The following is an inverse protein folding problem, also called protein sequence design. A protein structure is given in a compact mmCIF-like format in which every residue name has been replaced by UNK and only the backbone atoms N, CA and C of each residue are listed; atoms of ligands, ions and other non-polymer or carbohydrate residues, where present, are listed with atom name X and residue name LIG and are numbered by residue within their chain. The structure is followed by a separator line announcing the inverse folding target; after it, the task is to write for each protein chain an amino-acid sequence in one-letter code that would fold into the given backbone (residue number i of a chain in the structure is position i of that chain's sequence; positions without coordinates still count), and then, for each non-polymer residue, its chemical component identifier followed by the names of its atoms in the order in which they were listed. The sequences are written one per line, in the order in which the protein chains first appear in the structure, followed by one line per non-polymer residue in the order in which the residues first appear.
data_IF_921083011002
#
_entry.id   IF_921083011002
#
_cell.length_a   1.000
_cell.length_b   1.000
_cell.length_c   1.000
_cell.angle_alpha   90.00
_cell.angle_beta   90.00
_cell.angle_gamma   90.00
#
_symmetry.space_group_name_H-M   'P 1'
#
loop_
_entity.id
_entity.type
_entity.pdbx_description
1 polymer ?
#
# COMPACT_ATOMS: atom_id res chain seq x y z
N UNK A 1 -17.16 -57.38 0.38
CA UNK A 1 -17.52 -56.92 -1.46
C UNK A 1 -18.65 -55.57 -1.11
N UNK A 2 -17.99 -54.05 -1.15
CA UNK A 2 -18.68 -52.87 -0.75
C UNK A 2 -19.88 -52.69 -1.69
N UNK A 3 -20.92 -52.92 -1.57
CA UNK A 3 -21.53 -52.83 -2.60
C UNK A 3 -22.91 -51.68 -1.94
N UNK A 4 -22.43 -51.33 -0.37
CA UNK A 4 -22.73 -50.13 0.04
C UNK A 4 -22.29 -49.12 -0.14
N UNK A 5 -21.42 -48.70 -1.14
CA UNK A 5 -20.85 -47.88 -1.99
C UNK A 5 -21.78 -47.71 -3.57
N UNK A 6 -22.76 -48.33 -3.73
CA UNK A 6 -23.20 -48.07 -5.27
C UNK A 6 -24.47 -47.95 -5.19
N UNK A 7 -25.33 -46.87 -3.42
CA UNK A 7 -26.37 -46.42 -3.58
C UNK A 7 -26.52 -44.77 -3.92
N UNK A 8 -26.89 -44.55 -5.00
CA UNK A 8 -27.78 -43.46 -5.48
C UNK A 8 -26.87 -42.51 -4.76
N UNK A 9 -27.19 -41.87 -3.50
CA UNK A 9 -27.29 -40.48 -2.27
C UNK A 9 -25.53 -40.75 -2.11
N UNK A 10 -24.79 -42.15 -2.22
CA UNK A 10 -23.44 -42.03 -1.52
C UNK A 10 -22.56 -41.54 -3.10
N UNK A 11 -22.80 -41.69 -4.09
CA UNK A 11 -22.32 -41.41 -5.31
C UNK A 11 -22.59 -39.91 -5.45
N UNK A 12 -24.07 -39.37 -5.04
CA UNK A 12 -24.32 -37.90 -4.99
C UNK A 12 -23.52 -36.94 -3.58
N UNK A 13 -22.92 -37.61 -2.80
CA UNK A 13 -22.04 -37.27 -1.74
C UNK A 13 -20.50 -37.38 -2.45
N UNK A 14 -20.16 -38.16 -2.84
CA UNK A 14 -18.60 -38.60 -3.17
C UNK A 14 -18.28 -37.39 -4.43
N UNK A 15 -19.32 -37.53 -5.54
CA UNK A 15 -18.96 -36.17 -6.65
C UNK A 15 -18.95 -35.01 -5.96
N UNK A 16 -20.10 -34.69 -5.10
CA UNK A 16 -20.10 -33.12 -4.17
C UNK A 16 -18.89 -33.12 -3.83
N UNK A 17 -18.13 -34.09 -2.94
CA UNK A 17 -16.84 -33.63 -2.08
C UNK A 17 -15.69 -33.48 -3.21
N UNK A 18 -15.97 -33.93 -4.10
CA UNK A 18 -14.70 -34.61 -5.45
C UNK A 18 -14.73 -32.88 -6.12
N UNK A 19 -15.97 -32.38 -6.26
CA UNK A 19 -15.83 -31.01 -6.80
C UNK A 19 -15.68 -29.76 -5.57
N UNK A 20 -16.28 -29.84 -4.60
CA UNK A 20 -15.96 -29.21 -3.22
C UNK A 20 -14.02 -28.39 -2.77
N UNK A 21 -13.65 -30.04 -3.14
CA UNK A 21 -11.97 -29.87 -3.10
C UNK A 21 -11.65 -28.96 -3.88
N UNK A 22 -11.67 -28.47 -5.10
CA UNK A 22 -10.90 -28.20 -6.31
C UNK A 22 -11.41 -26.75 -5.91
N UNK A 23 -12.92 -26.66 -5.83
CA UNK A 23 -13.07 -25.22 -5.35
C UNK A 23 -12.88 -24.35 -4.22
N UNK A 24 -12.81 -24.91 -3.12
CA UNK A 24 -12.02 -24.44 -1.87
C UNK A 24 -10.37 -24.34 -1.92
N UNK A 25 -9.67 -25.18 -3.05
CA UNK A 25 -8.72 -25.18 -2.93
C UNK A 25 -8.51 -23.13 -4.45
N UNK A 26 -9.16 -23.63 -5.07
CA UNK A 26 -9.26 -22.14 -5.87
C UNK A 26 -9.59 -21.19 -5.14
N UNK A 27 -10.45 -20.87 -4.40
CA UNK A 27 -11.34 -19.93 -3.29
C UNK A 27 -10.05 -19.44 -2.59
N UNK A 28 -9.50 -20.59 -2.03
CA UNK A 28 -7.64 -20.12 -0.80
C UNK A 28 -6.89 -19.56 -1.74
N UNK A 29 -6.72 -20.19 -2.60
CA UNK A 29 -5.28 -19.37 -3.61
C UNK A 29 -6.11 -18.36 -4.23
N UNK A 30 -6.82 -17.70 -4.50
CA UNK A 30 -7.87 -16.41 -4.82
C UNK A 30 -7.53 -15.67 -3.71
N UNK A 31 -8.00 -15.90 -2.49
CA UNK A 31 -7.28 -15.39 -1.24
C UNK A 31 -6.15 -15.12 -1.27
N UNK A 32 -4.59 -15.72 -1.12
CA UNK A 32 -3.78 -15.58 -1.29
C UNK A 32 -3.01 -14.98 -2.38
N UNK A 33 -3.77 -15.13 -3.15
CA UNK A 33 -3.49 -14.07 -4.64
C UNK A 33 -3.77 -12.94 -4.64
N UNK A 34 -4.79 -12.84 -3.85
CA UNK A 34 -5.73 -11.41 -3.74
C UNK A 34 -4.64 -10.90 -2.78
N UNK A 35 -3.92 -11.38 -1.62
CA UNK A 35 -2.89 -10.86 -0.71
C UNK A 35 -1.38 -10.58 -0.77
N UNK A 36 -0.99 -11.68 -1.94
CA UNK A 36 0.17 -11.38 -2.75
C UNK A 36 0.42 -10.17 -3.66
N UNK A 37 -1.23 -9.95 -4.00
CA UNK A 37 -1.43 -8.63 -4.91
C UNK A 37 -0.88 -7.55 -4.17
N UNK A 38 -1.31 -7.42 -2.92
CA UNK A 38 -0.89 -6.79 -2.15
C UNK A 38 0.15 -6.55 -1.39
N UNK A 39 1.09 -7.75 -1.16
CA UNK A 39 2.28 -7.65 -0.83
C UNK A 39 3.48 -7.74 -1.59
N UNK A 40 3.15 -8.40 -2.63
CA UNK A 40 3.78 -7.96 -3.98
C UNK A 40 4.17 -6.32 -4.24
N UNK A 41 3.42 -5.92 -3.98
CA UNK A 41 3.53 -4.78 -4.16
C UNK A 41 4.81 -3.94 -3.27
N UNK A 42 4.12 -4.08 -1.63
CA UNK A 42 5.30 -3.59 -1.38
C UNK A 42 6.64 -3.99 -0.99
N UNK A 43 6.88 -5.29 -1.40
CA UNK A 43 8.40 -6.10 -1.40
C UNK A 43 8.80 -5.80 -2.73
N UNK A 44 8.15 -6.07 -4.02
CA UNK A 44 8.64 -5.67 -5.05
C UNK A 44 9.36 -3.94 -5.46
N UNK A 45 8.39 -2.99 -4.42
CA UNK A 45 8.79 -1.92 -4.20
C UNK A 45 9.96 -1.77 -3.19
N UNK A 46 10.77 -2.54 -2.54
CA UNK A 46 11.29 -2.35 -1.93
C UNK A 46 12.28 -2.53 -2.28
N UNK A 47 13.06 -3.51 -3.10
CA UNK A 47 14.41 -3.70 -3.88
C UNK A 47 14.15 -2.71 -5.10
N UNK A 48 13.25 -2.33 -5.64
CA UNK A 48 13.28 -1.20 -7.07
C UNK A 48 13.27 0.13 -6.36
N UNK A 49 12.87 0.21 -5.13
CA UNK A 49 13.62 1.61 -4.49
C UNK A 49 14.29 1.23 -3.85
N UNK A 50 15.45 0.08 -3.41
CA UNK A 50 16.56 0.20 -3.46
C UNK A 50 17.70 0.51 -4.51
N UNK A 51 17.05 -0.08 -5.80
CA UNK A 51 17.71 0.14 -7.06
C UNK A 51 17.45 1.89 -7.58
N UNK A 52 16.47 2.14 -7.62
CA UNK A 52 15.82 3.11 -8.10
C UNK A 52 16.26 4.76 -7.28
N UNK A 53 17.20 4.36 -5.83
CA UNK A 53 18.13 5.67 -4.69
C UNK A 53 19.11 6.02 -5.97
N UNK A 54 19.52 4.76 -6.69
CA UNK A 54 21.00 5.44 -7.11
C UNK A 54 20.49 5.92 -8.77
N UNK A 55 19.47 6.20 -9.24
CA UNK A 55 19.14 7.09 -10.17
C UNK A 55 19.46 8.50 -9.97
N UNK A 56 19.65 9.47 -10.71
CA UNK A 56 19.44 10.96 -10.11
C UNK A 56 17.90 11.37 -10.61
N UNK A 57 17.48 12.10 -9.46
CA UNK A 57 16.51 12.52 -9.36
C UNK A 57 15.98 13.14 -10.38
N UNK A 58 15.03 13.00 -10.60
CA UNK A 58 13.86 13.61 -11.92
C UNK A 58 13.18 14.83 -11.27
N UNK A 59 12.99 15.77 -12.16
CA UNK A 59 11.88 16.85 -11.80
C UNK A 59 9.97 16.20 -12.03
N UNK A 60 9.66 16.41 -10.82
CA UNK A 60 8.67 15.83 -10.51
C UNK A 60 7.47 16.00 -11.38
N UNK A 61 7.52 17.31 -12.23
CA UNK A 61 6.68 17.43 -12.90
C UNK A 61 6.80 16.23 -14.19
N UNK A 62 8.16 15.91 -14.75
CA UNK A 62 7.86 14.80 -15.64
C UNK A 62 7.83 13.76 -15.52
N UNK A 63 7.45 13.46 -14.17
CA UNK A 63 7.11 12.27 -13.30
C UNK A 63 5.45 11.59 -13.59
N UNK A 64 5.02 12.78 -13.45
CA UNK A 64 3.20 12.55 -13.78
C UNK A 64 2.85 13.02 -15.02
N UNK A 65 1.86 12.00 -14.94
CA UNK A 65 1.12 11.45 -14.30
C UNK A 65 1.59 9.93 -13.35
N UNK A 66 1.43 10.16 -11.95
CA UNK A 66 2.19 8.89 -11.52
C UNK A 66 1.41 7.16 -12.07
N UNK A 67 2.11 6.48 -12.34
CA UNK A 67 2.20 4.68 -12.79
C UNK A 67 2.63 3.77 -12.26
N UNK A 68 2.77 2.72 -12.42
CA UNK A 68 3.10 1.72 -12.11
C UNK A 68 4.62 1.93 -12.25
N UNK A 69 5.15 2.78 -13.52
CA UNK A 69 6.36 2.69 -13.14
C UNK A 69 7.49 3.64 -13.05
N UNK A 70 6.80 4.76 -13.28
CA UNK A 70 6.80 6.07 -12.43
C UNK A 70 7.24 5.82 -10.44
N UNK A 71 5.93 5.20 -9.93
CA UNK A 71 6.12 4.88 -8.64
C UNK A 71 7.82 4.22 -8.14
N UNK A 72 7.97 4.81 -7.08
CA UNK A 72 9.59 4.73 -6.44
C UNK A 72 10.51 5.06 -7.01
N UNK A 73 10.58 6.07 -8.26
CA UNK A 73 10.93 6.60 -9.00
C UNK A 73 11.65 8.18 -8.05
N UNK A 74 13.38 8.50 -7.89
CA UNK A 74 13.21 9.82 -6.90
C UNK A 74 13.04 10.68 -8.03
N UNK A 75 12.38 11.84 -6.91
CA UNK A 75 11.40 12.92 -7.70
C UNK A 75 12.54 13.94 -6.61
N UNK A 76 12.29 15.18 -7.43
CA UNK A 76 12.80 16.42 -6.96
C UNK A 76 11.70 17.28 -6.71
N UNK A 77 11.86 18.13 -6.22
CA UNK A 77 10.53 19.89 -6.19
C UNK A 77 11.17 20.55 -5.17
N UNK A 78 11.15 21.61 -6.14
CA UNK A 78 11.17 22.90 -5.37
C UNK A 78 9.73 23.96 -5.39
N UNK A 79 9.81 24.58 -4.44
CA UNK A 79 8.43 25.74 -3.97
C UNK A 79 8.96 26.16 -2.73
N UNK A 80 7.66 26.70 -2.20
CA UNK A 80 7.11 27.68 -0.78
C UNK A 80 6.39 26.75 -0.42
N UNK A 81 6.99 26.17 0.65
CA UNK A 81 6.13 25.77 2.14
C UNK A 81 4.70 26.76 2.13
N UNK A 82 3.97 26.09 1.81
CA UNK A 82 2.75 26.88 2.69
C UNK A 82 2.14 26.72 3.92
N UNK A 83 0.70 26.04 3.61
CA UNK A 83 -0.56 25.77 4.88
C UNK A 83 0.70 24.22 5.61
N UNK A 84 0.06 24.45 6.85
CA UNK A 84 0.51 23.11 7.91
C UNK A 84 -0.95 22.28 8.06
N UNK A 85 -0.97 21.38 8.09
CA UNK A 85 -1.93 20.40 8.51
C UNK A 85 -0.95 19.22 8.86
N UNK A 86 -2.34 18.91 10.28
CA UNK A 86 -1.71 17.53 11.10
C UNK A 86 -2.22 17.04 11.26
N UNK A 87 -1.74 15.76 10.57
CA UNK A 87 -2.75 14.06 10.53
C UNK A 87 -2.74 13.63 11.59
N UNK A 88 -3.68 13.32 12.68
CA UNK A 88 -3.48 12.57 14.46
C UNK A 88 -3.86 11.34 13.83
N UNK A 89 -3.82 10.25 15.13
CA UNK A 89 -4.07 9.36 14.99
C UNK A 89 -2.63 8.18 14.70
N UNK A 90 -1.87 8.73 14.53
CA UNK A 90 -0.62 8.18 13.68
C UNK A 90 0.19 7.57 14.67
N UNK A 91 0.29 6.41 14.84
CA UNK A 91 1.51 5.21 15.71
C UNK A 91 3.08 5.13 14.77
N UNK A 92 4.07 5.30 15.38
CA UNK A 92 5.57 5.24 15.19
C UNK A 92 6.45 4.47 15.89
N UNK A 93 7.00 3.91 15.89
CA UNK A 93 6.95 2.70 16.65
C UNK A 93 6.78 2.33 18.16
N UNK A 94 5.69 2.09 18.04
CA UNK A 94 4.64 1.75 19.81
C UNK A 94 4.00 3.13 19.81
N UNK A 95 4.80 4.40 19.72
CA UNK A 95 3.89 5.35 20.31
C UNK A 95 2.82 6.18 19.65
N UNK A 96 2.19 6.76 20.09
CA UNK A 96 1.03 7.63 19.97
C UNK A 96 1.72 8.88 19.58
N UNK A 97 1.04 9.46 18.37
CA UNK A 97 1.49 10.93 17.66
C UNK A 97 0.71 11.22 16.40
N UNK A 98 1.18 12.57 15.93
CA UNK A 98 0.90 12.92 14.70
C UNK A 98 1.71 13.15 13.47
N UNK A 99 1.74 13.37 12.21
CA UNK A 99 2.17 13.48 11.27
C UNK A 99 2.07 15.16 10.88
N UNK A 100 3.49 15.71 10.94
CA UNK A 100 3.21 17.13 10.74
C UNK A 100 3.10 17.41 8.98
N UNK A 101 2.21 17.92 8.17
CA UNK A 101 2.28 18.08 6.64
C UNK A 101 1.92 19.38 6.50
N UNK A 102 3.08 19.51 5.47
CA UNK A 102 3.47 20.83 4.76
C UNK A 102 2.82 20.71 3.40
N UNK A 103 1.98 21.61 2.68
CA UNK A 103 2.06 22.14 1.43
C UNK A 103 2.90 22.60 1.13
N UNK A 104 3.68 21.85 -0.44
CA UNK A 104 4.94 22.44 -0.89
C UNK A 104 3.90 22.80 -2.33
N UNK A 105 3.88 24.56 -2.14
CA UNK A 105 3.61 24.73 -3.24
C UNK A 105 4.62 25.00 -4.70
N UNK A 106 4.51 23.98 -5.64
CA UNK A 106 5.22 24.12 -6.79
C UNK A 106 4.52 25.83 -7.83
N UNK A 107 5.94 26.09 -8.35
CA UNK A 107 5.63 26.60 -9.83
C UNK A 107 4.62 26.37 -10.87
N UNK A 108 3.95 25.20 -10.59
CA UNK A 108 3.01 24.92 -11.90
C UNK A 108 2.00 25.10 -10.97
N UNK A 109 1.67 25.77 -10.04
CA UNK A 109 0.51 26.13 -9.47
C UNK A 109 -0.25 24.43 -8.58
N UNK A 110 0.70 23.70 -8.19
CA UNK A 110 0.05 22.41 -7.65
C UNK A 110 0.76 22.41 -6.02
N UNK A 111 -0.22 22.15 -5.43
CA UNK A 111 0.16 21.86 -3.89
C UNK A 111 1.01 20.46 -3.51
N UNK A 112 1.88 20.06 -3.33
CA UNK A 112 2.40 19.12 -2.91
C UNK A 112 2.26 18.80 -1.62
N UNK A 113 1.92 17.56 -1.23
CA UNK A 113 1.47 17.61 0.36
C UNK A 113 3.19 16.61 0.74
N UNK A 114 4.07 17.46 1.45
CA UNK A 114 5.07 16.80 2.33
C UNK A 114 4.93 16.59 3.73
N UNK A 115 5.12 15.40 4.18
CA UNK A 115 5.66 14.74 5.50
C UNK A 115 6.75 15.89 5.55
N UNK A 116 7.08 16.17 6.99
CA UNK A 116 7.95 16.75 7.48
C UNK A 116 8.44 16.11 8.46
N UNK A 117 7.47 15.32 9.54
CA UNK A 117 7.94 14.78 10.70
C UNK A 117 6.92 14.26 11.14
N UNK A 118 6.98 13.53 12.39
CA UNK A 118 6.15 13.08 13.08
C UNK A 118 6.36 13.42 14.69
N UNK A 119 5.71 13.69 15.33
CA UNK A 119 5.73 14.31 16.99
C UNK A 119 5.06 13.29 17.50
N UNK A 120 5.56 13.20 19.27
CA UNK A 120 4.16 12.19 19.74
C UNK A 120 3.27 13.17 20.55
N UNK A 121 2.53 12.35 20.82
CA UNK A 121 1.10 12.97 21.51
C UNK A 121 -0.37 13.85 21.04
N UNK A 122 -0.98 14.53 21.36
CA UNK A 122 -1.88 14.92 20.74
C UNK A 122 -1.59 16.43 19.67
N UNK A 123 -2.12 15.99 18.17
CA UNK A 123 -2.12 16.92 17.46
C UNK A 123 -2.21 18.16 17.78
N UNK A 124 -1.65 19.06 17.83
CA UNK A 124 -1.43 20.84 18.69
C UNK A 124 -0.91 21.61 17.61
N UNK A 125 -1.74 22.06 16.73
CA UNK A 125 -0.96 23.31 15.59
C UNK A 125 -0.19 23.97 16.15
N UNK A 126 -0.20 24.54 17.43
CA UNK A 126 0.58 25.48 18.22
C UNK A 126 2.15 24.66 18.54
N UNK A 127 2.06 23.25 18.58
CA UNK A 127 3.56 22.44 18.82
C UNK A 127 4.09 22.22 17.59
N UNK A 128 3.36 22.26 16.43
CA UNK A 128 4.33 22.17 15.22
C UNK A 128 5.24 23.00 14.94
N UNK A 129 6.38 22.84 14.71
CA UNK A 129 7.68 23.42 14.17
C UNK A 129 7.23 23.93 12.86
N UNK A 130 7.72 25.27 12.41
CA UNK A 130 7.61 26.44 11.60
C UNK A 130 8.46 25.90 10.48
#
# INVERSE_FOLDING_TARGET
MYRFLLTPRWWGINVFVLLAIPFCVFMGSWQLSRFDARVDDHRNLSEQTASARTEPPRPLAALLPVDKRTSGMPATATGRYGKQLLVPDRELDGKQGYYVLSLLRTGSGKALPVVRGWLPGTADAAKAPA
#
